data_IF_075805764193
#
_entry.id   IF_075805764193
#
_cell.length_a   1.000
_cell.length_b   1.000
_cell.length_c   1.000
_cell.angle_alpha   90.00
_cell.angle_beta   90.00
_cell.angle_gamma   90.00
#
_symmetry.space_group_name_H-M   'P 1'
#
loop_
_entity.id
_entity.type
_entity.pdbx_description
1 polymer ?
#
# COMPACT_ATOMS: atom_id res chain seq x y z
N UNK A 1 3.37 7.42 -17.49
CA UNK A 1 3.13 7.36 -15.97
C UNK A 1 3.27 5.51 -15.74
N UNK A 2 4.68 5.61 -14.42
CA UNK A 2 4.56 4.57 -13.24
C UNK A 2 3.64 3.89 -12.99
N UNK A 3 3.52 2.28 -12.68
CA UNK A 3 2.47 1.98 -11.76
C UNK A 3 3.05 1.77 -10.32
N UNK A 4 1.96 2.19 -9.45
CA UNK A 4 2.27 2.01 -8.26
C UNK A 4 1.04 1.28 -7.44
N UNK A 5 1.72 0.44 -6.63
CA UNK A 5 0.39 -0.21 -5.83
C UNK A 5 0.37 0.55 -4.35
N UNK A 6 -0.66 0.64 -3.71
CA UNK A 6 -0.75 1.15 -2.65
C UNK A 6 -1.88 0.15 -2.47
N UNK A 7 -1.33 -0.60 -0.89
CA UNK A 7 -1.92 -1.08 0.35
C UNK A 7 -2.39 -0.43 1.32
N UNK A 8 -3.79 -0.64 1.50
CA UNK A 8 -4.06 0.16 2.53
C UNK A 8 -5.06 -0.50 3.51
N UNK A 9 -5.56 -0.23 4.85
CA UNK A 9 -6.63 -0.56 5.96
C UNK A 9 -7.55 0.37 5.67
N UNK A 10 -8.44 0.20 5.37
CA UNK A 10 -9.71 0.94 5.10
C UNK A 10 -10.70 1.51 6.54
N UNK A 11 -9.54 0.87 7.62
CA UNK A 11 -9.95 0.99 9.13
C UNK A 11 -8.99 1.64 9.70
N UNK A 12 -7.92 2.11 9.13
CA UNK A 12 -6.81 2.57 10.31
C UNK A 12 -7.15 4.09 9.96
N UNK A 13 -6.24 4.59 11.27
CA UNK A 13 -6.89 6.34 11.22
C UNK A 13 -7.92 6.03 12.06
N UNK A 14 -8.83 5.49 12.58
CA UNK A 14 -10.09 5.44 13.64
C UNK A 14 -10.97 5.57 12.07
N UNK A 15 -10.84 4.99 10.88
CA UNK A 15 -11.61 5.13 9.91
C UNK A 15 -11.52 6.27 8.96
N UNK A 16 -10.25 7.33 9.41
CA UNK A 16 -9.71 8.82 8.57
C UNK A 16 -9.31 8.13 7.41
N UNK A 17 -8.77 7.34 7.34
CA UNK A 17 -7.96 7.00 5.55
C UNK A 17 -8.89 7.08 4.40
N UNK A 18 -10.45 6.28 4.25
CA UNK A 18 -10.90 6.35 3.19
C UNK A 18 -11.75 8.07 3.05
N UNK A 19 -11.51 8.77 4.01
CA UNK A 19 -11.97 10.29 3.60
C UNK A 19 -10.96 10.85 2.79
N UNK A 20 -9.60 10.36 3.46
CA UNK A 20 -8.58 11.28 2.96
C UNK A 20 -8.21 10.75 1.39
N UNK A 21 -8.56 9.44 1.07
CA UNK A 21 -7.90 8.40 0.27
C UNK A 21 -7.88 8.91 -1.15
N UNK A 22 -9.04 9.58 -1.85
CA UNK A 22 -9.26 10.93 -2.84
C UNK A 22 -7.82 11.91 -2.79
N UNK A 23 -7.56 12.50 -2.06
CA UNK A 23 -7.03 13.78 -2.20
C UNK A 23 -5.24 12.50 -1.94
N UNK A 24 -4.94 11.71 -1.07
CA UNK A 24 -3.87 10.85 -1.74
C UNK A 24 -3.54 10.59 -2.89
N UNK A 25 -4.78 10.12 -3.77
CA UNK A 25 -4.60 8.94 -4.73
C UNK A 25 -4.37 10.47 -6.07
N UNK A 26 -4.69 12.02 -5.50
CA UNK A 26 -5.04 12.73 -6.54
C UNK A 26 -3.26 13.30 -6.54
N UNK A 27 -2.73 13.59 -5.31
CA UNK A 27 -1.27 13.66 -4.95
C UNK A 27 -0.51 12.62 -5.77
N UNK A 28 -0.55 11.56 -5.98
CA UNK A 28 0.24 10.85 -6.79
C UNK A 28 -0.29 10.84 -8.10
N UNK A 29 -1.46 11.18 -8.31
CA UNK A 29 -1.44 11.15 -9.97
C UNK A 29 -0.80 12.37 -10.43
N UNK A 30 -1.13 13.74 -9.35
CA UNK A 30 -0.34 14.85 -10.24
C UNK A 30 1.57 14.54 -9.80
N UNK A 31 1.97 13.50 -9.64
CA UNK A 31 3.26 12.99 -9.68
C UNK A 31 3.59 11.97 -10.57
N UNK A 32 2.78 12.09 -11.86
CA UNK A 32 2.89 11.16 -12.58
C UNK A 32 2.98 9.27 -12.36
N UNK A 33 2.34 9.29 -11.18
CA UNK A 33 2.06 7.60 -10.61
C UNK A 33 0.30 7.28 -11.26
N UNK A 34 0.39 6.21 -11.70
CA UNK A 34 -0.96 4.93 -11.91
C UNK A 34 -0.85 4.09 -10.95
N UNK A 35 -2.09 5.14 -10.12
CA UNK A 35 -1.98 3.84 -8.53
C UNK A 35 -3.18 2.57 -8.75
N UNK A 36 -2.36 1.84 -8.67
CA UNK A 36 -3.72 0.67 -8.00
C UNK A 36 -3.51 0.80 -6.70
N UNK A 37 -5.19 0.63 -5.96
CA UNK A 37 -5.36 0.97 -4.81
C UNK A 37 -5.99 -0.71 -4.19
N UNK A 38 -5.19 -1.65 -2.95
CA UNK A 38 -5.74 -2.57 -2.45
C UNK A 38 -5.77 -2.48 -1.23
N UNK A 39 -7.62 -2.48 -0.92
CA UNK A 39 -7.75 -2.06 0.59
C UNK A 39 -7.90 -3.61 1.11
N UNK A 40 -7.09 -3.94 2.39
CA UNK A 40 -7.09 -5.10 2.79
C UNK A 40 -8.18 -5.65 4.01
N UNK A 41 -8.30 -7.05 3.58
CA UNK A 41 -9.46 -7.32 3.90
C UNK A 41 -9.68 -8.17 5.16
N UNK A 42 -8.18 -7.72 5.89
CA UNK A 42 -8.68 -8.27 7.78
C UNK A 42 -6.52 -8.74 7.91
N UNK A 43 -6.81 -8.88 8.93
CA UNK A 43 -5.42 -9.30 9.66
C UNK A 43 -4.53 -10.49 8.78
N UNK A 44 -3.64 -10.26 8.49
CA UNK A 44 -2.91 -11.31 7.43
C UNK A 44 -3.22 -10.62 6.18
N UNK A 45 -3.97 -9.88 5.83
CA UNK A 45 -3.88 -10.00 3.90
C UNK A 45 -3.13 -9.20 3.46
N UNK A 46 -2.06 -8.05 4.58
CA UNK A 46 -1.50 -7.29 3.79
C UNK A 46 -0.04 -7.95 3.40
N UNK A 47 0.14 -8.95 4.06
CA UNK A 47 0.99 -9.87 4.12
C UNK A 47 0.99 -10.60 2.65
N UNK A 48 -0.40 -11.34 2.39
CA UNK A 48 -0.68 -11.93 1.22
C UNK A 48 -0.60 -10.69 -0.26
N UNK A 49 -0.89 -9.78 -0.05
CA UNK A 49 -0.99 -8.40 -1.16
C UNK A 49 0.11 -8.42 -1.61
N UNK A 50 1.09 -7.82 -0.53
CA UNK A 50 2.35 -8.08 -1.15
C UNK A 50 3.15 -8.65 -1.48
N UNK A 51 3.09 -9.54 -1.15
CA UNK A 51 3.71 -11.38 -1.99
C UNK A 51 3.11 -11.27 -3.34
N UNK A 52 2.06 -11.79 -3.00
CA UNK A 52 1.40 -11.70 -4.73
C UNK A 52 1.19 -10.62 -5.85
N UNK A 53 1.45 -9.30 -5.30
CA UNK A 53 1.32 -8.43 -6.00
C UNK A 53 2.38 -7.97 -6.21
N UNK A 54 3.45 -7.01 -5.41
CA UNK A 54 4.41 -6.53 -5.43
C UNK A 54 5.03 -7.06 -6.35
N UNK A 55 5.19 -8.28 -7.08
CA UNK A 55 6.13 -8.39 -8.30
C UNK A 55 5.87 -7.32 -9.35
N UNK A 56 4.24 -6.79 -9.69
CA UNK A 56 4.26 -6.51 -10.95
C UNK A 56 4.60 -4.62 -10.69
N UNK A 57 4.71 -4.39 -9.45
CA UNK A 57 5.32 -3.16 -9.05
C UNK A 57 6.24 -2.86 -8.64
N UNK A 58 7.39 -1.63 -9.29
CA UNK A 58 8.71 -1.36 -8.96
C UNK A 58 8.37 0.01 -7.50
N UNK A 59 6.86 0.71 -7.27
CA UNK A 59 7.14 1.08 -6.07
C UNK A 59 5.80 0.57 -5.79
N UNK A 60 5.54 0.05 -3.97
CA UNK A 60 4.49 0.26 -3.10
C UNK A 60 4.63 1.40 -2.05
N UNK A 61 3.53 1.49 -1.41
CA UNK A 61 3.14 2.47 -0.76
C UNK A 61 1.82 1.57 0.02
N UNK A 62 2.50 1.70 1.44
CA UNK A 62 1.50 1.27 2.62
C UNK A 62 1.22 2.39 3.35
N UNK A 63 -0.18 2.69 3.39
CA UNK A 63 -0.74 3.41 4.28
C UNK A 63 -1.91 2.86 5.54
N UNK A 64 -1.53 2.96 6.51
CA UNK A 64 -2.54 2.54 7.65
C UNK A 64 -1.53 2.51 9.01
N UNK A 65 -1.79 1.65 10.06
CA UNK A 65 -1.22 1.76 11.32
C UNK A 65 0.28 0.92 10.98
N UNK A 66 1.04 0.57 12.51
CA UNK A 66 2.12 -0.05 11.94
C UNK A 66 1.80 -1.80 12.16
N UNK A 67 0.66 -2.02 12.26
CA UNK A 67 0.25 -3.30 11.61
C UNK A 67 -0.11 -3.65 10.75
N UNK A 68 -0.36 -2.73 9.84
CA UNK A 68 -0.35 -3.25 8.37
C UNK A 68 0.79 -2.91 7.87
N UNK A 69 1.72 -2.44 7.93
CA UNK A 69 3.56 -1.54 7.66
C UNK A 69 3.91 -2.90 7.87
N UNK A 70 3.97 -3.35 9.10
CA UNK A 70 4.77 -4.47 9.47
C UNK A 70 3.96 -6.10 8.59
N UNK A 71 2.97 -6.18 8.27
CA UNK A 71 2.60 -7.46 7.71
C UNK A 71 2.77 -7.21 6.00
N UNK A 72 2.99 -5.25 5.43
CA UNK A 72 3.62 -5.23 4.20
C UNK A 72 5.11 -5.97 3.76
N UNK A 73 5.74 -5.13 5.14
CA UNK A 73 7.05 -5.90 5.29
C UNK A 73 7.42 -7.00 4.88
N UNK A 74 6.64 -7.90 5.84
CA UNK A 74 6.53 -9.62 6.04
C UNK A 74 6.64 -9.71 4.57
N UNK A 75 5.40 -9.22 4.14
CA UNK A 75 4.93 -9.77 2.58
C UNK A 75 6.67 -9.97 1.69
N UNK A 76 6.96 -8.50 1.68
CA UNK A 76 7.96 -8.50 0.73
C UNK A 76 9.33 -9.09 1.11
N UNK A 77 9.66 -9.04 1.96
CA UNK A 77 10.73 -10.08 2.78
C UNK A 77 10.73 -11.40 1.83
N UNK A 78 9.39 -11.66 1.60
CA UNK A 78 9.30 -13.13 1.13
C UNK A 78 10.05 -12.71 -0.69
N UNK A 79 10.19 -11.63 -1.54
CA UNK A 79 10.68 -11.50 -2.88
C UNK A 79 12.16 -11.19 -2.90
N UNK A 80 12.46 -12.04 -3.97
CA UNK A 80 13.93 -11.52 -4.26
C UNK A 80 14.29 -10.17 -4.96
N UNK A 81 13.14 -9.41 -5.39
CA UNK A 81 13.49 -7.48 -5.90
C UNK A 81 12.01 -6.77 -5.71
N UNK A 82 11.70 -6.97 -4.36
CA UNK A 82 11.08 -6.46 -3.59
C UNK A 82 10.93 -4.88 -4.21
N UNK A 83 9.88 -4.56 -4.76
CA UNK A 83 9.95 -2.73 -5.19
C UNK A 83 10.47 -1.86 -3.95
N UNK A 84 10.56 -1.09 -4.49
CA UNK A 84 10.72 0.40 -2.94
C UNK A 84 9.85 0.64 -2.80
N UNK A 85 9.77 0.56 -0.91
CA UNK A 85 8.34 1.12 -0.24
C UNK A 85 8.08 2.34 0.28
N UNK A 86 7.58 2.94 0.20
CA UNK A 86 7.07 3.87 0.84
C UNK A 86 5.84 4.14 2.15
N UNK A 87 5.97 4.71 2.97
CA UNK A 87 4.37 4.55 4.15
C UNK A 87 4.04 6.07 4.72
N UNK A 88 2.51 5.82 4.34
CA UNK A 88 1.75 6.72 5.07
C UNK A 88 1.14 6.06 6.21
N UNK A 89 1.51 6.57 7.48
CA UNK A 89 1.25 6.34 8.53
C UNK A 89 -0.28 6.90 8.69
N UNK A 90 -1.38 6.36 9.89
CA UNK A 90 -2.39 6.84 10.02
C UNK A 90 -2.77 6.20 11.25
#
# INVERSE_FOLDING_TARGET
MEPLLLIYNPTAGKGQLPDELAAVLDEFTKANWLVTAYPTQGKGDAVRAARELGPRFSRLVCAGGDGTLSETVTGLMQLEDPPILGYIPF
#
